data_IF_359882436565
#
_entry.id   IF_359882436565
#
_cell.length_a   1.000
_cell.length_b   1.000
_cell.length_c   1.000
_cell.angle_alpha   90.00
_cell.angle_beta   90.00
_cell.angle_gamma   90.00
#
_symmetry.space_group_name_H-M   'P 1'
#
loop_
_entity.id
_entity.type
_entity.pdbx_description
1 polymer ?
#
# COMPACT_ATOMS: atom_id res chain seq x y z
N UNK A 1 1.05 -11.92 -0.46
CA UNK A 1 -0.01 -10.83 -0.69
C UNK A 1 0.45 -9.08 -1.07
N UNK A 2 0.67 -8.92 -1.95
CA UNK A 2 1.23 -7.50 -2.89
C UNK A 2 -0.10 -6.41 -2.77
N UNK A 3 -0.12 -5.06 -3.33
CA UNK A 3 -0.86 -4.54 -3.31
C UNK A 3 -0.30 -4.04 -5.10
N UNK A 4 -1.79 -2.93 -5.47
CA UNK A 4 -1.66 -2.72 -6.67
C UNK A 4 -0.14 -1.38 -6.86
N UNK A 5 0.02 -1.30 -5.97
CA UNK A 5 1.43 0.05 -5.62
C UNK A 5 2.46 -0.49 -6.17
N UNK A 6 2.87 -1.93 -6.51
CA UNK A 6 4.03 -3.14 -7.25
C UNK A 6 4.35 -2.55 -8.49
N UNK A 7 3.18 -2.17 -9.27
CA UNK A 7 3.60 -1.08 -10.17
C UNK A 7 4.55 0.01 -10.79
N UNK A 8 4.54 0.96 -9.71
CA UNK A 8 5.27 1.55 -9.06
C UNK A 8 6.63 1.46 -8.16
N UNK A 9 6.86 0.32 -7.49
CA UNK A 9 7.58 -0.36 -6.48
C UNK A 9 7.81 0.45 -5.13
N UNK A 10 6.88 0.62 -4.98
CA UNK A 10 6.06 1.01 -3.64
C UNK A 10 5.01 0.24 -2.72
N UNK A 11 5.01 -1.32 -2.90
CA UNK A 11 4.04 -2.18 -2.85
C UNK A 11 4.46 -2.27 -0.95
N UNK A 12 3.65 -2.57 0.14
CA UNK A 12 3.46 -3.64 0.80
C UNK A 12 3.10 -4.90 0.22
N UNK A 13 4.17 -6.02 0.76
CA UNK A 13 4.13 -7.27 0.31
C UNK A 13 3.77 -8.00 1.95
N UNK A 14 3.09 -8.55 2.07
CA UNK A 14 3.09 -9.42 3.53
C UNK A 14 3.22 -11.14 2.90
N UNK A 15 3.94 -11.66 3.26
CA UNK A 15 4.50 -12.88 3.32
C UNK A 15 4.68 -13.85 4.03
N UNK A 16 4.05 -15.09 3.91
CA UNK A 16 4.06 -16.36 4.52
C UNK A 16 4.44 -17.19 4.41
N UNK A 17 5.04 -18.62 5.11
CA UNK A 17 5.06 -19.83 4.23
C UNK A 17 5.03 -21.02 5.10
N UNK A 18 4.51 -21.70 4.03
CA UNK A 18 4.07 -23.11 5.31
C UNK A 18 6.00 -24.03 5.77
N UNK A 19 6.07 -24.90 6.56
CA UNK A 19 7.22 -25.41 7.02
C UNK A 19 8.57 -25.94 5.93
N UNK A 20 7.71 -26.19 4.45
CA UNK A 20 8.51 -26.64 3.57
C UNK A 20 9.19 -25.42 3.07
N UNK A 21 8.21 -24.27 2.90
CA UNK A 21 8.77 -22.96 2.47
C UNK A 21 9.30 -22.09 3.40
N UNK A 22 9.27 -22.11 4.66
CA UNK A 22 10.29 -21.57 5.63
C UNK A 22 11.85 -21.41 4.77
N UNK A 23 12.37 -22.59 4.41
CA UNK A 23 13.89 -22.38 4.36
C UNK A 23 14.48 -21.54 2.91
N UNK A 24 13.14 -21.47 2.10
CA UNK A 24 13.47 -20.04 1.01
C UNK A 24 12.43 -19.47 1.13
N UNK A 25 11.84 -18.74 2.33
CA UNK A 25 11.52 -17.75 2.17
C UNK A 25 12.02 -16.45 2.41
N UNK A 26 13.65 -15.92 2.61
CA UNK A 26 14.43 -15.27 2.34
C UNK A 26 14.44 -14.92 0.93
N UNK A 27 14.45 -15.74 -0.40
CA UNK A 27 14.16 -15.57 -1.64
C UNK A 27 13.42 -14.69 -2.15
N UNK A 28 11.90 -15.28 -1.50
CA UNK A 28 10.49 -14.22 -1.84
C UNK A 28 11.10 -13.20 -1.20
N UNK A 29 11.47 -12.78 -0.11
CA UNK A 29 11.47 -11.60 0.45
C UNK A 29 12.36 -10.51 -0.60
N UNK A 30 13.86 -11.35 -0.53
CA UNK A 30 14.76 -10.27 -1.78
C UNK A 30 13.97 -10.19 -3.32
N UNK A 31 13.10 -10.82 -3.62
CA UNK A 31 12.13 -10.57 -4.63
C UNK A 31 11.39 -9.59 -4.41
N UNK A 32 10.47 -9.83 -3.41
CA UNK A 32 9.65 -8.42 -3.02
C UNK A 32 10.21 -7.34 -2.86
N UNK A 33 11.30 -6.65 -1.97
CA UNK A 33 11.66 -5.85 -1.31
C UNK A 33 12.28 -4.42 -2.63
N UNK A 34 12.88 -5.50 -3.60
CA UNK A 34 12.49 -4.88 -4.49
C UNK A 34 12.04 -4.09 -5.43
N UNK A 35 10.79 -4.30 -5.03
CA UNK A 35 9.28 -3.96 -5.28
C UNK A 35 8.12 -3.22 -4.32
N UNK A 36 8.85 -2.76 -3.30
CA UNK A 36 8.21 -2.23 -2.24
C UNK A 36 9.02 -2.46 -1.03
N UNK A 37 8.33 -2.53 0.46
CA UNK A 37 8.48 -3.29 1.58
C UNK A 37 7.89 -4.60 1.47
N UNK A 38 7.98 -5.51 2.45
CA UNK A 38 7.71 -6.50 2.99
C UNK A 38 7.82 -6.52 4.45
N UNK A 39 6.78 -7.84 4.67
CA UNK A 39 6.52 -8.32 6.09
C UNK A 39 6.04 -9.53 5.95
N UNK A 40 6.51 -10.25 6.96
CA UNK A 40 6.29 -11.87 7.73
C UNK A 40 5.28 -11.54 8.53
N UNK A 41 3.99 -12.79 8.37
CA UNK A 41 3.56 -12.72 8.79
C UNK A 41 2.79 -13.80 9.21
N UNK A 42 1.97 -14.67 10.15
CA UNK A 42 1.27 -15.64 9.88
C UNK A 42 0.37 -15.78 9.06
N UNK A 43 -0.18 -17.01 8.35
CA UNK A 43 -1.19 -17.26 7.50
C UNK A 43 -2.49 -16.79 7.74
N UNK A 44 -3.01 -16.82 9.06
CA UNK A 44 -3.72 -17.07 9.71
C UNK A 44 -4.35 -15.13 9.57
N UNK A 45 -3.21 -14.67 9.97
CA UNK A 45 -3.63 -12.85 10.05
C UNK A 45 -3.61 -12.40 8.26
N UNK A 46 -3.42 -13.00 7.26
CA UNK A 46 -3.22 -13.14 5.94
C UNK A 46 -4.73 -12.37 5.32
N UNK A 47 -5.49 -12.74 5.86
CA UNK A 47 -6.87 -12.13 5.59
C UNK A 47 -7.48 -10.67 6.22
N UNK A 48 -6.64 -10.25 7.47
CA UNK A 48 -6.15 -8.98 8.14
C UNK A 48 -5.70 -8.23 7.48
N UNK A 49 -4.42 -8.45 7.09
CA UNK A 49 -3.29 -7.61 6.24
C UNK A 49 -4.15 -7.51 4.90
N UNK A 50 -4.96 -8.14 4.48
CA UNK A 50 -5.64 -7.24 3.30
C UNK A 50 -6.58 -6.48 2.87
N UNK A 51 -6.93 -5.87 4.03
CA UNK A 51 -7.92 -5.01 4.95
C UNK A 51 -6.92 -3.56 5.10
N UNK A 52 -5.87 -3.71 5.46
CA UNK A 52 -4.75 -2.82 5.77
C UNK A 52 -4.36 -2.68 4.27
N UNK A 53 -3.12 -3.72 4.09
CA UNK A 53 -2.18 -3.15 2.99
C UNK A 53 -2.93 -3.24 1.78
N UNK A 54 -3.96 -4.23 1.27
CA UNK A 54 -4.57 -4.40 -0.12
C UNK A 54 -5.60 -3.35 -0.24
N UNK A 55 -7.11 -3.60 0.98
CA UNK A 55 -7.85 -2.72 0.75
C UNK A 55 -7.70 -0.92 1.11
N UNK A 56 -6.75 -1.16 2.12
CA UNK A 56 -6.24 0.23 2.56
C UNK A 56 -6.15 1.76 1.51
N UNK A 57 -5.23 0.61 0.57
CA UNK A 57 -4.98 2.34 -1.10
C UNK A 57 -5.80 2.65 -1.17
N UNK A 58 -7.33 2.35 -1.38
CA UNK A 58 -9.07 2.71 -1.58
C UNK A 58 -9.33 3.86 -0.66
N UNK A 59 -9.33 3.64 0.75
CA UNK A 59 -9.36 4.24 2.18
C UNK A 59 -8.57 5.75 1.80
N UNK A 60 -7.41 5.83 1.67
CA UNK A 60 -6.23 6.62 1.64
C UNK A 60 -6.58 7.07 0.03
N UNK A 61 -7.08 7.10 -0.81
CA UNK A 61 -7.23 7.52 -2.26
C UNK A 61 -8.91 8.19 -1.69
N UNK A 62 -9.64 7.78 -1.07
CA UNK A 62 -10.62 8.55 -0.79
C UNK A 62 -10.69 10.36 0.41
N UNK A 63 -9.45 9.81 1.32
CA UNK A 63 -9.26 11.08 1.90
C UNK A 63 -9.10 11.91 0.85
N UNK A 64 -7.43 11.27 0.04
CA UNK A 64 -6.66 12.24 -0.75
C UNK A 64 -7.99 13.01 -1.82
N UNK A 65 -8.93 12.29 -1.94
CA UNK A 65 -9.88 13.39 -3.06
C UNK A 65 -10.66 14.25 -2.32
N UNK A 66 -11.26 13.56 -0.80
CA UNK A 66 -11.85 14.74 -0.30
C UNK A 66 -11.18 16.01 0.35
N UNK A 67 -9.90 15.85 0.38
CA UNK A 67 -8.80 16.82 1.16
C UNK A 67 -9.03 17.87 -0.82
N UNK A 68 -8.73 16.91 -1.90
CA UNK A 68 -8.49 18.16 -2.89
C UNK A 68 -10.17 18.65 -3.14
N UNK A 69 -11.28 17.76 -2.71
CA UNK A 69 -12.29 19.07 -3.13
C UNK A 69 -12.54 19.76 -2.00
N UNK A 70 -12.08 19.57 -0.75
CA UNK A 70 -11.89 21.26 0.45
C UNK A 70 -11.49 21.75 -0.13
N UNK A 71 -9.97 21.59 -0.63
CA UNK A 71 -8.99 22.36 -1.69
C UNK A 71 -9.64 23.69 -2.84
N UNK A 72 -10.61 22.87 -3.41
CA UNK A 72 -11.43 23.39 -4.52
C UNK A 72 -12.32 24.47 -4.00
N UNK A 73 -12.75 24.36 -2.78
CA UNK A 73 -13.76 25.26 -2.59
C UNK A 73 -13.46 26.09 -1.64
N UNK A 74 -12.32 25.70 -1.16
CA UNK A 74 -11.56 27.00 -0.67
C UNK A 74 -10.69 27.89 -1.33
N UNK A 75 -11.04 27.87 -2.67
CA UNK A 75 -10.67 28.71 -4.01
C UNK A 75 -9.42 28.06 -4.42
N UNK A 76 -8.37 27.05 -4.53
CA UNK A 76 -7.84 26.34 -5.13
C UNK A 76 -7.90 26.09 -6.20
N UNK A 77 -7.18 25.88 -7.28
CA UNK A 77 -7.28 25.36 -8.64
C UNK A 77 -7.41 23.55 -8.45
N UNK A 78 -7.79 22.85 -8.97
CA UNK A 78 -7.82 21.48 -8.96
C UNK A 78 -6.39 20.77 -9.16
N UNK A 79 -5.50 21.27 -9.89
CA UNK A 79 -4.36 20.65 -9.60
C UNK A 79 -3.67 21.09 -8.81
N UNK A 80 -3.40 22.41 -8.32
CA UNK A 80 -2.52 22.23 -7.07
C UNK A 80 -3.40 22.15 -5.43
N UNK A 81 -5.06 22.08 -5.39
CA UNK A 81 -5.52 20.85 -4.66
C UNK A 81 -4.92 19.82 -4.89
N UNK A 82 -5.14 19.09 -5.95
CA UNK A 82 -4.35 17.69 -5.54
C UNK A 82 -3.37 17.55 -5.04
N UNK A 83 -2.20 18.24 -6.07
CA UNK A 83 -0.93 18.52 -4.98
C UNK A 83 -0.94 18.51 -3.65
N UNK A 84 -1.46 19.76 -3.00
CA UNK A 84 -1.22 19.59 -1.98
C UNK A 84 -1.86 18.84 -1.29
N UNK A 85 -2.67 17.64 -1.54
CA UNK A 85 -3.49 17.06 -0.46
C UNK A 85 -2.50 15.86 -0.90
N UNK A 86 -2.08 15.41 -1.74
CA UNK A 86 -0.91 14.33 -2.24
C UNK A 86 0.25 14.14 -1.12
N UNK A 87 0.85 15.43 -1.26
CA UNK A 87 2.04 15.94 -0.64
C UNK A 87 2.16 16.35 1.03
N UNK A 88 1.06 16.46 1.18
CA UNK A 88 0.45 16.75 2.91
C UNK A 88 -0.08 14.99 3.13
N UNK A 89 -0.12 13.86 2.71
CA UNK A 89 -0.73 12.67 2.95
C UNK A 89 0.71 11.97 3.23
#
# INVERSE_FOLDING_TARGET
MPNTAISVRKSMTCLCSNIVGKKRIDIAVAIFNGLGNTILINEKDMQAATVICASGIAFWMRIIRAMTQGGVQLGFDAKEAMKMSMFTA
#
